data_IF_152803549453
#
_entry.id   IF_152803549453
#
_cell.length_a   1.000
_cell.length_b   1.000
_cell.length_c   1.000
_cell.angle_alpha   90.00
_cell.angle_beta   90.00
_cell.angle_gamma   90.00
#
_symmetry.space_group_name_H-M   'P 1'
#
loop_
_entity.id
_entity.type
_entity.pdbx_description
1 polymer ?
#
# COMPACT_ATOMS: atom_id res chain seq x y z
N UNK A 1 -46.11 -1.19 -45.21
CA UNK A 1 -44.91 -1.09 -45.44
C UNK A 1 -43.71 -1.51 -44.01
N UNK A 2 -43.28 -2.43 -43.89
CA UNK A 2 -42.85 -2.49 -42.16
C UNK A 2 -40.70 -2.32 -42.82
N UNK A 3 -40.27 -1.96 -42.34
CA UNK A 3 -38.84 -1.41 -42.15
C UNK A 3 -38.10 -2.85 -41.75
N UNK A 4 -37.09 -3.50 -42.51
CA UNK A 4 -36.45 -4.74 -41.89
C UNK A 4 -35.67 -4.29 -40.54
N UNK A 5 -35.63 -5.14 -39.40
CA UNK A 5 -34.99 -4.62 -38.23
C UNK A 5 -33.34 -5.53 -38.79
N UNK A 6 -32.17 -4.28 -39.01
CA UNK A 6 -31.29 -4.56 -38.99
C UNK A 6 -30.74 -5.60 -37.67
N UNK A 7 -30.29 -6.67 -37.23
CA UNK A 7 -29.61 -6.89 -35.54
C UNK A 7 -28.02 -6.33 -36.08
N UNK A 8 -27.64 -6.30 -34.52
CA UNK A 8 -26.27 -5.45 -34.73
C UNK A 8 -25.50 -6.82 -34.60
N UNK A 9 -24.17 -6.08 -35.44
CA UNK A 9 -23.13 -7.68 -35.64
C UNK A 9 -23.05 -7.96 -34.06
N UNK A 10 -22.28 -9.17 -34.84
CA UNK A 10 -21.91 -10.52 -32.49
C UNK A 10 -20.49 -9.89 -32.71
N UNK A 11 -20.42 -9.93 -31.58
CA UNK A 11 -18.93 -9.32 -31.15
C UNK A 11 -17.74 -10.38 -31.58
N UNK A 12 -17.16 -9.49 -32.56
CA UNK A 12 -15.73 -10.84 -33.06
C UNK A 12 -14.93 -11.03 -31.21
N UNK A 13 -14.86 -11.86 -31.33
CA UNK A 13 -13.85 -12.65 -29.84
C UNK A 13 -12.69 -12.06 -30.40
N UNK A 14 -11.35 -12.16 -28.80
CA UNK A 14 -10.63 -11.81 -28.96
C UNK A 14 -9.12 -12.59 -29.79
N UNK A 15 -8.26 -12.11 -30.14
CA UNK A 15 -7.33 -12.72 -30.44
C UNK A 15 -6.37 -13.85 -29.73
N UNK A 16 -6.33 -14.84 -30.00
CA UNK A 16 -5.64 -15.75 -29.18
C UNK A 16 -4.20 -15.24 -28.62
N UNK A 17 -3.89 -15.75 -27.89
CA UNK A 17 -2.63 -15.44 -27.29
C UNK A 17 -1.62 -16.44 -27.27
N UNK A 18 -0.73 -16.23 -28.71
CA UNK A 18 0.29 -17.12 -29.05
C UNK A 18 1.53 -17.24 -28.06
N UNK A 19 1.13 -17.87 -26.96
CA UNK A 19 2.56 -18.40 -26.12
C UNK A 19 3.31 -18.77 -27.43
N UNK A 20 4.40 -18.16 -26.98
CA UNK A 20 5.91 -18.59 -27.67
C UNK A 20 6.76 -19.05 -26.63
N UNK A 21 6.11 -20.49 -26.84
CA UNK A 21 7.77 -21.30 -25.71
C UNK A 21 9.24 -20.75 -26.14
N UNK A 22 9.53 -19.58 -25.88
CA UNK A 22 11.68 -18.99 -25.50
C UNK A 22 11.53 -19.89 -24.11
N UNK A 23 11.99 -20.96 -24.15
CA UNK A 23 12.99 -21.96 -23.05
C UNK A 23 14.03 -20.55 -22.87
N UNK A 24 13.78 -20.31 -21.43
CA UNK A 24 14.24 -19.33 -21.07
C UNK A 24 15.92 -20.35 -20.55
N UNK A 25 17.26 -20.12 -20.32
CA UNK A 25 18.10 -20.72 -20.06
C UNK A 25 17.82 -20.51 -18.62
N UNK A 26 18.45 -21.69 -18.01
CA UNK A 26 18.88 -21.48 -16.59
C UNK A 26 19.19 -20.36 -15.92
N UNK A 27 18.69 -19.47 -14.77
CA UNK A 27 19.12 -18.60 -14.41
C UNK A 27 19.96 -19.21 -12.75
N UNK A 28 21.45 -19.68 -13.33
CA UNK A 28 22.80 -19.72 -12.37
C UNK A 28 22.78 -18.46 -11.36
N UNK A 29 21.80 -17.57 -11.35
CA UNK A 29 22.18 -15.97 -10.14
C UNK A 29 21.88 -17.05 -8.58
N UNK A 30 23.36 -17.31 -8.13
CA UNK A 30 23.57 -17.52 -6.42
C UNK A 30 22.41 -16.40 -6.23
N UNK A 31 21.52 -17.17 -5.72
CA UNK A 31 20.64 -16.62 -4.70
C UNK A 31 21.08 -16.14 -3.36
N UNK A 32 21.29 -14.52 -3.54
CA UNK A 32 22.07 -14.05 -2.60
C UNK A 32 20.94 -14.12 -1.50
N UNK A 33 21.22 -14.58 -0.21
CA UNK A 33 20.72 -15.11 0.86
C UNK A 33 20.17 -13.89 1.51
N UNK A 34 19.15 -13.44 1.42
CA UNK A 34 18.55 -11.74 1.93
C UNK A 34 18.65 -12.89 3.71
N UNK A 35 19.37 -12.44 4.24
CA UNK A 35 19.99 -12.94 5.50
C UNK A 35 18.85 -11.54 6.25
N UNK A 36 18.02 -11.98 6.40
CA UNK A 36 17.08 -11.07 7.75
C UNK A 36 18.18 -11.28 8.76
N UNK A 37 18.83 -10.24 9.46
CA UNK A 37 19.41 -10.06 10.81
C UNK A 37 18.79 -11.20 11.99
N UNK A 38 19.41 -11.64 12.41
CA UNK A 38 19.28 -12.83 13.27
C UNK A 38 19.16 -11.67 14.43
N UNK A 39 18.16 -11.45 14.95
CA UNK A 39 18.18 -10.60 16.13
C UNK A 39 18.68 -11.40 17.02
N UNK A 40 19.78 -10.42 17.52
CA UNK A 40 21.30 -10.66 17.92
C UNK A 40 20.51 -10.19 19.61
N UNK A 41 19.69 -9.49 19.83
CA UNK A 41 19.42 -8.97 21.11
C UNK A 41 18.07 -8.77 21.63
N UNK A 42 17.62 -8.81 22.70
CA UNK A 42 16.50 -8.44 22.85
C UNK A 42 15.94 -6.88 22.63
N UNK A 43 16.52 -5.86 22.23
CA UNK A 43 16.07 -4.55 22.10
C UNK A 43 16.81 -4.44 20.69
N UNK A 44 17.45 -5.55 19.88
CA UNK A 44 17.89 -4.52 18.46
C UNK A 44 16.00 -4.79 17.51
N UNK A 45 15.37 -3.69 17.49
CA UNK A 45 14.37 -3.65 16.70
C UNK A 45 15.17 -2.92 14.62
N UNK A 46 14.61 -3.79 13.79
CA UNK A 46 14.44 -2.74 12.51
C UNK A 46 14.36 -1.58 12.63
N UNK A 47 15.11 -0.71 11.63
CA UNK A 47 13.79 0.54 11.75
C UNK A 47 12.39 0.24 11.20
N UNK A 48 11.79 -0.57 10.36
CA UNK A 48 10.29 -0.73 10.53
C UNK A 48 9.99 -0.82 12.04
N UNK A 49 10.02 -1.94 12.40
CA UNK A 49 9.72 -2.18 14.15
C UNK A 49 9.86 -0.96 14.73
N UNK A 50 11.03 -0.25 14.27
CA UNK A 50 10.68 1.26 15.49
C UNK A 50 9.54 1.96 15.18
N UNK A 51 9.52 2.26 13.49
CA UNK A 51 8.16 3.19 13.11
C UNK A 51 7.11 2.23 13.90
N UNK A 52 6.85 1.10 13.77
CA UNK A 52 5.87 0.53 14.49
C UNK A 52 5.63 1.11 15.77
N UNK A 53 6.49 0.66 16.55
CA UNK A 53 6.99 0.85 17.71
C UNK A 53 6.15 2.05 18.80
N UNK A 54 7.30 3.06 18.03
CA UNK A 54 7.11 4.40 17.98
C UNK A 54 5.71 4.50 17.83
N UNK A 55 4.72 4.37 17.03
CA UNK A 55 3.17 4.67 16.74
C UNK A 55 2.56 4.02 17.83
N UNK A 56 2.90 3.28 18.24
CA UNK A 56 1.99 2.21 19.37
C UNK A 56 2.34 3.20 20.76
N UNK A 57 3.54 3.55 21.06
CA UNK A 57 3.72 4.83 22.43
C UNK A 57 3.62 5.63 22.26
N UNK A 58 3.05 6.57 21.02
CA UNK A 58 2.49 7.23 20.98
C UNK A 58 1.24 7.42 20.90
N UNK A 59 0.25 6.31 21.61
CA UNK A 59 -1.18 5.88 21.24
C UNK A 59 -1.87 5.95 19.74
N UNK A 60 -1.25 6.01 18.66
CA UNK A 60 -1.99 6.17 17.70
C UNK A 60 -2.73 4.60 17.53
N UNK A 61 -4.10 5.02 16.93
CA UNK A 61 -4.78 3.83 17.19
C UNK A 61 -5.28 3.56 15.61
N UNK A 62 -5.46 4.60 14.54
CA UNK A 62 -5.27 4.24 13.26
C UNK A 62 -4.83 4.71 12.50
N UNK A 63 -3.94 3.86 11.42
CA UNK A 63 -3.13 4.22 10.22
C UNK A 63 -3.94 4.00 8.93
N UNK A 64 -3.96 5.08 8.02
CA UNK A 64 -4.72 5.26 6.25
C UNK A 64 -3.72 4.97 5.82
N UNK A 65 -3.73 4.14 4.66
CA UNK A 65 -3.02 4.38 4.12
C UNK A 65 -3.05 3.19 3.04
N UNK A 66 -1.88 2.79 1.80
CA UNK A 66 -2.01 2.12 0.85
C UNK A 66 -1.04 0.98 0.36
N UNK A 67 0.04 0.07 0.23
CA UNK A 67 1.22 -0.62 0.22
C UNK A 67 1.93 -0.42 -0.91
N UNK A 68 3.50 0.21 -0.52
CA UNK A 68 3.66 0.47 -2.20
C UNK A 68 5.31 -0.15 -2.00
N UNK A 69 6.16 -0.19 -3.14
CA UNK A 69 7.56 -0.79 -2.50
C UNK A 69 8.45 -0.33 -1.15
N UNK A 70 8.07 0.68 -1.17
CA UNK A 70 9.31 1.65 -0.44
C UNK A 70 8.79 1.21 1.45
N UNK A 71 7.44 1.02 1.55
CA UNK A 71 6.70 1.18 3.05
C UNK A 71 6.32 -0.34 3.28
N UNK A 72 6.94 -1.52 2.40
CA UNK A 72 6.23 -2.63 2.30
C UNK A 72 6.86 -3.43 4.01
N UNK A 73 8.35 -3.65 4.18
CA UNK A 73 8.88 -3.63 5.17
C UNK A 73 8.26 -3.22 6.71
N UNK A 74 7.69 -1.96 6.51
CA UNK A 74 6.62 -1.37 7.80
C UNK A 74 5.44 -2.48 7.73
N UNK A 75 4.70 -2.83 6.76
CA UNK A 75 3.71 -3.52 6.54
C UNK A 75 3.89 -4.95 7.60
N UNK A 76 5.09 -6.03 7.64
CA UNK A 76 5.14 -6.54 8.00
C UNK A 76 5.02 -6.76 9.85
N UNK A 77 5.60 -6.06 10.56
CA UNK A 77 5.22 -5.31 11.65
C UNK A 77 4.31 -4.47 12.20
N UNK A 78 3.37 -3.90 11.40
CA UNK A 78 2.03 -3.58 11.00
C UNK A 78 1.33 -4.48 11.56
N UNK A 79 1.28 -5.56 10.84
CA UNK A 79 0.42 -6.71 10.57
C UNK A 79 0.47 -7.68 11.72
N UNK A 80 1.38 -8.06 12.69
CA UNK A 80 2.00 -8.63 14.27
C UNK A 80 1.22 -7.46 15.09
N UNK A 81 0.69 -6.02 14.97
CA UNK A 81 0.37 -5.13 16.05
C UNK A 81 -0.92 -5.48 15.90
N UNK A 82 -0.76 -5.28 18.01
CA UNK A 82 -2.49 -5.88 18.01
C UNK A 82 -2.59 -4.30 18.59
N UNK A 83 -1.53 -3.22 18.22
CA UNK A 83 -2.69 -1.62 19.07
C UNK A 83 -3.07 -0.65 17.67
N UNK A 84 -2.25 -0.82 16.47
CA UNK A 84 -2.56 0.12 15.00
C UNK A 84 -3.80 -1.14 14.47
N UNK A 85 -4.39 -0.16 14.08
CA UNK A 85 -5.38 -0.72 13.10
C UNK A 85 -5.11 -0.08 11.97
N UNK A 86 -4.81 -0.61 10.71
CA UNK A 86 -4.95 -0.38 9.55
C UNK A 86 -5.95 -0.15 8.55
N UNK A 87 -6.33 0.53 8.23
CA UNK A 87 -7.38 1.19 6.91
C UNK A 87 -6.97 1.09 5.87
N UNK A 88 -6.95 0.07 4.95
CA UNK A 88 -6.99 0.49 3.28
C UNK A 88 -7.40 1.06 2.36
N UNK A 89 -7.06 1.87 1.64
CA UNK A 89 -7.43 3.18 1.06
C UNK A 89 -7.58 2.69 -0.59
N UNK A 90 -7.94 3.54 -1.07
CA UNK A 90 -7.65 2.97 -2.87
C UNK A 90 -7.12 4.29 -3.53
N UNK A 91 -7.04 5.44 -2.63
CA UNK A 91 -5.61 6.63 -2.96
C UNK A 91 -5.00 7.26 -2.11
N UNK A 92 -4.28 7.45 -1.80
CA UNK A 92 -2.79 8.31 -0.78
C UNK A 92 -3.95 9.17 0.22
N UNK A 93 -4.29 10.10 -1.27
CA UNK A 93 -5.17 11.32 -0.98
C UNK A 93 -6.13 11.59 -0.08
N UNK A 94 -7.20 9.89 -0.24
CA UNK A 94 -8.24 9.68 0.53
C UNK A 94 -7.50 9.55 1.86
N UNK A 95 -6.24 8.82 1.91
CA UNK A 95 -5.73 8.35 3.24
C UNK A 95 -5.62 9.56 4.22
N UNK A 96 -5.64 10.99 3.42
CA UNK A 96 -4.52 12.43 4.34
C UNK A 96 -6.17 12.40 4.86
N UNK A 97 -6.99 12.57 3.83
CA UNK A 97 -8.40 13.36 4.69
C UNK A 97 -9.10 12.50 5.15
N UNK A 98 -8.73 11.32 5.60
CA UNK A 98 -9.58 10.22 6.47
C UNK A 98 -8.79 10.48 7.19
N UNK A 99 -7.80 10.46 7.65
CA UNK A 99 -6.56 10.60 8.89
C UNK A 99 -7.04 12.38 9.28
N UNK A 100 -7.13 13.56 8.42
CA UNK A 100 -7.85 14.56 9.00
C UNK A 100 -9.41 14.71 9.64
N UNK A 101 -9.92 13.69 8.80
CA UNK A 101 -11.09 13.60 9.13
C UNK A 101 -11.50 12.80 10.75
N UNK A 102 -10.61 11.86 10.89
CA UNK A 102 -10.80 11.05 12.15
C UNK A 102 -9.86 11.80 13.11
N UNK A 103 -9.18 12.87 13.79
CA UNK A 103 -8.39 13.60 14.10
C UNK A 103 -9.43 14.97 14.40
N UNK A 104 -10.36 15.51 13.72
CA UNK A 104 -11.12 16.09 13.82
C UNK A 104 -12.33 15.57 14.64
N UNK A 105 -12.57 14.59 14.37
CA UNK A 105 -13.68 14.15 14.99
C UNK A 105 -13.61 13.27 16.22
N UNK A 106 -12.77 13.06 16.29
CA UNK A 106 -11.93 11.96 17.50
C UNK A 106 -11.13 12.79 18.83
N UNK A 107 -11.01 13.67 18.34
CA UNK A 107 -9.67 14.72 18.70
C UNK A 107 -7.98 13.97 19.11
N UNK A 108 -7.98 12.73 18.48
CA UNK A 108 -6.42 12.40 18.26
C UNK A 108 -5.62 12.35 17.30
N UNK A 109 -4.63 12.04 17.16
CA UNK A 109 -3.83 11.83 16.30
C UNK A 109 -4.31 10.68 15.60
N UNK A 110 -3.71 10.58 13.84
CA UNK A 110 -4.06 9.60 13.18
C UNK A 110 -2.73 9.41 12.16
N UNK A 111 -2.70 8.33 11.14
CA UNK A 111 -0.98 8.47 10.60
C UNK A 111 -1.59 8.24 9.25
N UNK A 112 -1.32 8.85 8.17
CA UNK A 112 -1.19 8.70 6.90
C UNK A 112 0.17 8.01 6.44
N UNK A 113 0.30 7.02 5.95
CA UNK A 113 1.35 5.91 5.34
C UNK A 113 1.09 5.72 3.78
N UNK A 114 2.33 6.45 2.81
CA UNK A 114 2.13 5.83 1.61
C UNK A 114 3.61 5.45 0.90
N UNK A 115 3.56 5.42 0.39
CA UNK A 115 5.25 4.96 -0.54
C UNK A 115 5.94 5.91 -1.47
N UNK A 116 7.16 6.12 -1.21
CA UNK A 116 7.94 7.23 -2.16
C UNK A 116 7.19 7.40 -3.49
N UNK A 117 7.76 8.38 -4.12
CA UNK A 117 7.35 9.37 -5.71
C UNK A 117 5.66 9.36 -4.98
N UNK A 118 4.92 8.78 -6.22
CA UNK A 118 3.43 9.36 -6.42
C UNK A 118 2.65 8.98 -5.21
N UNK A 119 2.57 7.74 -4.74
CA UNK A 119 2.33 8.17 -3.18
C UNK A 119 2.51 9.04 -1.97
N UNK A 120 4.03 9.77 -1.85
CA UNK A 120 3.99 10.75 -1.07
C UNK A 120 3.61 12.23 -1.72
N UNK A 121 3.88 12.24 -3.18
CA UNK A 121 3.32 13.13 -3.53
C UNK A 121 1.40 13.83 -3.85
N UNK A 122 0.74 12.19 -3.96
CA UNK A 122 -0.52 12.62 -3.68
C UNK A 122 -0.93 12.98 -1.98
N UNK A 123 -0.28 12.81 -1.32
CA UNK A 123 -0.25 13.02 0.47
C UNK A 123 -0.26 15.44 0.64
N UNK A 124 0.35 15.79 -0.29
CA UNK A 124 0.84 17.00 -0.57
C UNK A 124 -0.98 17.78 -0.13
N UNK A 125 -1.61 17.65 -1.16
CA UNK A 125 -2.69 18.06 -0.49
C UNK A 125 -3.72 18.05 0.59
N UNK A 126 -3.43 16.79 0.88
CA UNK A 126 -4.35 16.72 2.16
C UNK A 126 -3.27 17.16 3.34
N UNK A 127 -2.14 17.34 3.13
CA UNK A 127 -0.93 17.95 3.95
C UNK A 127 -1.31 19.69 4.72
N UNK A 128 -1.76 20.23 3.21
CA UNK A 128 -1.70 21.20 3.01
C UNK A 128 -3.37 21.48 3.93
N UNK A 129 -4.35 20.71 3.18
CA UNK A 129 -5.43 21.15 4.02
C UNK A 129 -5.34 20.81 5.59
N UNK A 130 -5.42 19.49 5.84
CA UNK A 130 -4.78 19.84 7.53
C UNK A 130 -4.15 21.08 8.27
N UNK A 131 -3.41 21.98 7.52
CA UNK A 131 -2.98 22.99 7.62
C UNK A 131 -3.53 24.51 8.03
N UNK A 132 -4.67 24.38 7.47
CA UNK A 132 -5.45 25.29 7.67
C UNK A 132 -6.78 25.40 8.39
#
# INVERSE_FOLDING_TARGET
MSAPTTRPPEPTAPPEHVNGSGAAAPNTGTAAKSGVPKRIAPYQLTGAESVVRSLEELDVEVIFGIPGGAVLPVYDPLFDSQKLRHVLVRHEQGAGHAASGYAHASGRVSVMMATSGLGATNLVTPLADAQM
#
